data_IF_264346160464
#
_entry.id   IF_264346160464
#
_cell.length_a   1.000
_cell.length_b   1.000
_cell.length_c   1.000
_cell.angle_alpha   90.00
_cell.angle_beta   90.00
_cell.angle_gamma   90.00
#
_symmetry.space_group_name_H-M   'P 1'
#
loop_
_entity.id
_entity.type
_entity.pdbx_description
1 polymer ?
#
# COMPACT_ATOMS: atom_id res chain seq x y z
N UNK A 1 11.03 -9.07 13.15
CA UNK A 1 10.40 -9.99 12.10
C UNK A 1 8.56 -9.60 11.42
N UNK A 2 7.89 -9.10 12.34
CA UNK A 2 6.71 -9.02 11.33
C UNK A 2 6.94 -7.15 11.26
N UNK A 3 7.28 -6.41 12.01
CA UNK A 3 7.52 -5.06 11.50
C UNK A 3 8.26 -5.15 10.04
N UNK A 4 9.83 -5.85 10.16
CA UNK A 4 10.54 -5.77 8.76
C UNK A 4 9.78 -6.79 7.75
N UNK A 5 8.67 -7.88 7.77
CA UNK A 5 8.43 -8.37 6.97
C UNK A 5 7.28 -7.35 5.79
N UNK A 6 6.79 -6.61 7.02
CA UNK A 6 5.41 -5.93 6.58
C UNK A 6 6.45 -4.36 5.99
N UNK A 7 7.29 -3.80 6.29
CA UNK A 7 8.07 -3.11 5.90
C UNK A 7 8.33 -3.17 4.32
N UNK A 8 8.82 -4.71 4.00
CA UNK A 8 9.58 -5.00 3.11
C UNK A 8 8.20 -5.40 1.99
N UNK A 9 6.92 -5.92 2.73
CA UNK A 9 6.03 -6.08 1.68
C UNK A 9 5.23 -4.61 1.03
N UNK A 10 5.47 -3.58 1.71
CA UNK A 10 5.27 -1.94 1.28
C UNK A 10 5.86 -1.87 0.63
N UNK A 11 7.42 -1.85 0.67
CA UNK A 11 8.56 -1.41 -0.42
C UNK A 11 8.44 -2.19 -1.57
N UNK A 12 8.12 -3.60 -1.89
CA UNK A 12 7.75 -4.60 -3.02
C UNK A 12 6.32 -4.04 -3.53
N UNK A 13 5.51 -3.54 -2.72
CA UNK A 13 3.72 -2.94 -3.58
C UNK A 13 4.20 -1.86 -4.22
N UNK A 14 5.08 -1.02 -3.17
CA UNK A 14 5.43 0.17 -4.14
C UNK A 14 5.94 0.24 -5.63
N UNK A 15 7.03 -0.57 -5.43
CA UNK A 15 7.85 -0.70 -6.71
C UNK A 15 7.30 -1.38 -7.48
N UNK A 16 6.02 -2.39 -7.33
CA UNK A 16 5.34 -2.63 -8.56
C UNK A 16 4.20 -1.83 -8.70
N UNK A 17 3.65 -0.91 -7.84
CA UNK A 17 2.81 0.30 -8.39
C UNK A 17 3.77 1.16 -9.36
N UNK A 18 4.83 1.56 -9.07
CA UNK A 18 5.87 2.37 -9.79
C UNK A 18 6.06 1.78 -11.01
N UNK A 19 6.36 0.55 -11.02
CA UNK A 19 6.66 -0.01 -12.50
C UNK A 19 6.02 -0.09 -13.51
N UNK A 20 4.46 -0.47 -12.59
CA UNK A 20 3.61 -0.81 -13.55
C UNK A 20 2.62 0.95 -14.07
N UNK A 21 3.05 1.96 -13.32
CA UNK A 21 3.00 3.02 -13.87
C UNK A 21 3.68 3.67 -15.03
N UNK A 22 4.88 3.64 -14.67
CA UNK A 22 5.86 3.73 -15.56
C UNK A 22 5.31 3.46 -16.88
N UNK A 23 5.07 1.76 -16.86
CA UNK A 23 4.66 1.13 -18.19
C UNK A 23 3.38 1.91 -18.78
N UNK A 24 2.38 2.15 -17.82
CA UNK A 24 1.14 2.21 -18.63
C UNK A 24 1.42 3.98 -19.24
N UNK A 25 2.61 5.07 -18.80
CA UNK A 25 2.68 5.95 -19.51
C UNK A 25 3.26 5.61 -21.02
N UNK A 26 4.27 4.75 -20.78
CA UNK A 26 5.03 3.96 -21.98
C UNK A 26 3.92 3.87 -22.73
N UNK A 27 3.25 2.88 -22.42
CA UNK A 27 1.96 2.59 -23.76
C UNK A 27 1.13 3.39 -24.30
N UNK A 28 0.78 4.74 -23.35
CA UNK A 28 0.18 5.79 -24.04
C UNK A 28 1.04 6.62 -24.59
N UNK A 29 2.45 7.03 -24.64
CA UNK A 29 3.14 7.54 -25.57
C UNK A 29 3.21 6.60 -26.85
N UNK A 30 3.38 5.34 -27.01
CA UNK A 30 3.09 4.55 -28.16
C UNK A 30 2.08 4.87 -28.98
N UNK A 31 0.61 4.74 -28.21
CA UNK A 31 -0.69 5.01 -28.80
C UNK A 31 -0.41 6.38 -29.42
N UNK A 32 0.01 7.54 -28.86
CA UNK A 32 -0.07 8.68 -29.55
C UNK A 32 0.63 9.02 -30.49
N UNK A 33 1.97 8.03 -30.73
CA UNK A 33 2.73 8.11 -31.53
C UNK A 33 1.78 7.07 -32.82
N UNK A 34 1.26 5.96 -32.56
CA UNK A 34 0.31 5.67 -33.05
C UNK A 34 -0.60 5.66 -33.98
N UNK A 35 -1.27 6.59 -33.31
CA UNK A 35 -2.59 7.75 -33.45
C UNK A 35 -2.23 8.85 -34.87
N UNK A 36 -0.84 9.08 -34.33
CA UNK A 36 -0.22 10.32 -35.40
C UNK A 36 0.11 9.85 -36.93
N UNK A 37 0.77 8.43 -36.75
CA UNK A 37 1.06 7.91 -37.74
C UNK A 37 -0.04 7.21 -38.91
N UNK A 38 -1.23 6.66 -37.65
CA UNK A 38 -2.40 6.61 -38.60
C UNK A 38 -2.95 7.98 -39.46
N UNK A 39 -3.28 8.35 -38.48
CA UNK A 39 -4.05 10.55 -39.24
C UNK A 39 -2.88 10.58 -40.22
N UNK A 40 -1.32 10.54 -40.15
CA UNK A 40 -0.50 10.72 -41.72
C UNK A 40 -1.29 10.29 -42.28
N UNK A 41 -0.96 8.66 -42.04
CA UNK A 41 -1.46 7.78 -43.64
C UNK A 41 -2.54 7.85 -43.93
N UNK A 42 -3.52 8.25 -43.28
CA UNK A 42 -4.97 8.73 -43.78
C UNK A 42 -4.53 10.05 -45.28
N UNK A 43 -4.36 10.99 -44.36
CA UNK A 43 -3.75 12.34 -44.95
C UNK A 43 -3.76 11.81 -46.75
N UNK A 44 -2.37 11.30 -46.42
CA UNK A 44 -2.20 10.70 -47.60
C UNK A 44 -2.45 9.43 -48.46
N UNK A 45 -3.54 9.34 -48.09
CA UNK A 45 -4.46 8.54 -48.88
C UNK A 45 -5.70 8.89 -49.43
N UNK A 46 -5.95 10.15 -48.49
CA UNK A 46 -7.08 11.21 -49.20
C UNK A 46 -6.27 11.66 -49.52
N UNK A 47 -5.36 12.42 -50.37
CA UNK A 47 -4.53 13.53 -51.42
C UNK A 47 -3.98 12.17 -52.31
N UNK A 48 -3.45 10.93 -52.15
CA UNK A 48 -3.72 9.93 -53.67
C UNK A 48 -4.77 9.61 -54.51
N UNK A 49 -6.04 10.05 -53.63
CA UNK A 49 -7.37 9.58 -54.10
C UNK A 49 -7.54 11.02 -55.18
N UNK A 50 -7.48 12.00 -54.25
CA UNK A 50 -7.63 13.52 -55.14
C UNK A 50 -6.68 13.59 -56.28
N UNK A 51 -5.62 13.11 -56.23
CA UNK A 51 -4.64 13.75 -57.24
C UNK A 51 -4.67 12.42 -58.62
N UNK A 52 -5.42 13.37 -59.49
CA UNK A 52 -6.21 12.40 -61.13
C UNK A 52 -5.02 11.58 -61.91
N UNK A 53 -4.00 11.85 -61.49
CA UNK A 53 -2.35 11.24 -62.17
C UNK A 53 -2.10 9.63 -61.43
N UNK A 54 -2.27 10.14 -60.16
CA UNK A 54 -2.23 8.57 -59.35
C UNK A 54 -2.86 7.03 -60.00
N UNK A 55 -1.82 5.71 -59.77
CA UNK A 55 -2.26 4.59 -60.60
C UNK A 55 -3.34 4.19 -59.11
N UNK A 56 -4.38 3.06 -59.50
CA UNK A 56 -5.47 3.22 -58.83
C UNK A 56 -4.91 1.83 -57.95
N UNK A 57 -3.62 1.32 -58.56
CA UNK A 57 -3.11 0.11 -57.51
C UNK A 57 -2.29 0.92 -56.23
N UNK A 58 -1.62 2.10 -57.23
CA UNK A 58 -1.03 2.88 -55.82
C UNK A 58 -2.16 3.36 -54.38
N UNK A 59 -3.49 3.87 -55.40
CA UNK A 59 -4.26 4.73 -54.06
C UNK A 59 -4.73 3.26 -53.22
N UNK A 60 -4.62 2.03 -53.96
CA UNK A 60 -4.98 1.13 -52.78
C UNK A 60 -4.25 0.51 -52.01
N UNK A 61 -2.76 0.47 -52.51
CA UNK A 61 -2.13 0.02 -51.60
C UNK A 61 -1.61 1.12 -50.08
N UNK A 62 -1.73 2.39 -50.87
CA UNK A 62 -1.79 3.24 -49.52
C UNK A 62 -3.00 3.76 -48.75
N UNK A 63 -4.24 3.02 -49.27
CA UNK A 63 -5.45 3.15 -48.23
C UNK A 63 -5.21 1.74 -47.33
N UNK A 64 -5.04 0.26 -48.06
CA UNK A 64 -4.07 -0.69 -47.06
C UNK A 64 -3.06 -0.54 -45.94
N UNK A 65 -2.23 0.31 -46.33
CA UNK A 65 -1.56 0.87 -45.33
C UNK A 65 -1.76 1.86 -44.42
N UNK A 66 -2.96 2.75 -44.72
CA UNK A 66 -3.41 3.52 -43.35
C UNK A 66 -4.43 2.70 -42.92
N UNK A 67 -5.29 1.78 -43.41
CA UNK A 67 -6.05 0.84 -42.64
C UNK A 67 -5.30 -0.03 -41.68
N UNK A 68 -4.55 -0.93 -41.74
CA UNK A 68 -3.19 -1.22 -41.22
C UNK A 68 -2.57 -0.46 -40.09
N UNK A 69 -2.17 0.96 -40.36
CA UNK A 69 -2.17 1.75 -39.04
C UNK A 69 -3.45 2.10 -37.95
N UNK A 70 -4.30 1.98 -38.65
CA UNK A 70 -5.14 2.70 -37.65
C UNK A 70 -5.76 1.46 -36.76
N UNK A 71 -5.52 0.09 -37.53
CA UNK A 71 -5.74 -1.05 -36.85
C UNK A 71 -4.55 -1.20 -35.88
N UNK A 72 -4.00 -0.92 -36.28
CA UNK A 72 -2.40 -0.95 -35.14
C UNK A 72 -2.45 -0.08 -33.71
N UNK A 73 -2.86 1.24 -34.16
CA UNK A 73 -3.03 1.97 -33.32
C UNK A 73 -4.52 1.76 -32.39
N UNK A 74 -5.25 0.99 -32.81
CA UNK A 74 -6.53 0.54 -31.78
C UNK A 74 -6.35 -0.43 -30.74
N UNK A 75 -5.29 -1.74 -31.57
CA UNK A 75 -4.67 -2.24 -30.87
C UNK A 75 -4.01 -1.77 -29.56
N UNK A 76 -2.91 -1.31 -29.48
CA UNK A 76 -1.85 -0.05 -28.69
C UNK A 76 -3.57 0.16 -27.56
N UNK A 77 -4.20 0.42 -28.07
CA UNK A 77 -5.24 1.63 -27.26
C UNK A 77 -5.88 0.33 -26.36
N UNK A 78 -5.92 -0.76 -26.40
CA UNK A 78 -6.57 -1.92 -25.99
C UNK A 78 -4.99 -2.15 -24.70
N UNK A 79 -3.85 -2.28 -25.44
CA UNK A 79 -2.63 -2.78 -24.78
C UNK A 79 -2.36 -1.75 -23.46
N UNK A 80 -2.91 0.00 -24.00
CA UNK A 80 -2.38 0.67 -22.63
C UNK A 80 -3.86 1.06 -21.65
N UNK A 81 -4.88 0.56 -22.03
CA UNK A 81 -6.13 0.04 -21.46
C UNK A 81 -5.90 -0.69 -20.11
N UNK A 82 -5.44 -2.09 -20.64
CA UNK A 82 -4.96 -3.16 -19.92
C UNK A 82 -3.93 -3.04 -19.07
N UNK A 83 -2.81 -1.89 -19.15
CA UNK A 83 -1.14 -1.63 -18.78
C UNK A 83 -2.09 -0.90 -17.74
N UNK A 84 -2.70 0.43 -17.83
CA UNK A 84 -3.60 1.51 -16.84
C UNK A 84 -4.31 0.59 -15.61
N UNK A 85 -5.30 -0.14 -16.29
CA UNK A 85 -5.64 -1.14 -15.14
C UNK A 85 -5.22 -2.28 -14.08
N UNK A 86 -4.00 -2.56 -15.02
CA UNK A 86 -2.81 -3.28 -14.06
C UNK A 86 -2.09 -2.39 -12.79
N UNK A 87 -1.84 -1.25 -13.61
CA UNK A 87 -1.57 -0.15 -12.39
C UNK A 87 -2.20 0.58 -11.96
N UNK A 88 -3.31 0.58 -11.61
CA UNK A 88 -4.35 1.08 -10.99
C UNK A 88 -4.60 -0.14 -9.45
N UNK A 89 -4.55 -1.68 -10.17
CA UNK A 89 -4.33 -2.25 -9.50
C UNK A 89 -3.56 -2.92 -8.55
N UNK A 90 -2.33 -2.56 -8.98
CA UNK A 90 -1.07 -2.43 -7.89
C UNK A 90 -0.77 -1.46 -6.74
N UNK A 91 -1.67 -0.25 -7.68
CA UNK A 91 -1.38 0.90 -6.77
C UNK A 91 -2.74 0.87 -5.33
N UNK A 92 -3.67 -0.25 -5.79
CA UNK A 92 -4.75 -0.31 -4.82
C UNK A 92 -3.54 -1.31 -3.76
N UNK A 93 -3.34 -2.38 -4.30
CA UNK A 93 -2.54 -3.31 -3.39
C UNK A 93 -1.23 -2.33 -2.22
N UNK A 94 -0.45 -1.35 -3.13
CA UNK A 94 0.58 -0.61 -2.39
C UNK A 94 -0.40 0.23 -1.30
N UNK A 95 -1.64 0.50 -1.61
CA UNK A 95 -2.53 1.42 -0.12
C UNK A 95 -2.78 0.22 0.85
N UNK A 96 -3.04 -0.76 -0.03
CA UNK A 96 -3.56 -1.89 0.94
C UNK A 96 -2.54 -2.32 1.52
N UNK A 97 -1.55 -2.70 1.53
CA UNK A 97 -0.26 -3.11 2.09
C UNK A 97 0.52 -1.84 3.26
N UNK A 98 0.17 -0.77 3.10
CA UNK A 98 0.25 0.86 3.89
C UNK A 98 -0.82 1.03 4.98
N UNK A 99 -1.68 0.60 4.55
CA UNK A 99 -3.23 0.32 5.62
C UNK A 99 -2.52 -0.61 6.88
N UNK A 100 -1.92 -2.08 6.13
CA UNK A 100 -2.17 -3.28 6.67
C UNK A 100 -0.57 -2.92 8.27
N UNK A 101 0.14 -2.15 7.55
CA UNK A 101 1.77 -1.77 8.01
C UNK A 101 1.10 -0.33 9.36
N UNK A 102 0.25 0.19 9.22
CA UNK A 102 -0.75 1.37 9.98
C UNK A 102 -1.03 0.56 11.07
N UNK A 103 -1.88 -0.39 10.86
CA UNK A 103 -2.65 -1.25 11.95
C UNK A 103 -1.94 -2.27 12.54
N UNK A 104 -0.58 -2.61 12.12
CA UNK A 104 0.33 -3.37 12.72
C UNK A 104 0.76 -2.67 13.95
N UNK A 105 1.73 -1.19 13.36
CA UNK A 105 1.99 -0.52 14.34
C UNK A 105 1.35 0.15 15.45
N UNK A 106 -0.44 0.65 15.36
CA UNK A 106 -1.40 0.49 16.04
C UNK A 106 -1.96 -0.07 17.12
N UNK A 107 -1.56 -1.83 16.53
CA UNK A 107 -1.34 -3.27 17.44
C UNK A 107 -0.51 -3.08 18.34
N UNK A 108 0.92 -2.31 17.95
CA UNK A 108 2.35 -2.53 18.58
C UNK A 108 2.00 -2.04 19.74
N UNK A 109 1.56 -0.34 19.54
CA UNK A 109 1.32 0.55 20.46
C UNK A 109 0.31 -0.10 21.59
N UNK A 110 -0.65 -0.06 21.22
CA UNK A 110 -1.58 -0.54 22.11
C UNK A 110 -1.07 -2.04 23.07
N UNK A 111 -0.60 -3.15 22.33
CA UNK A 111 0.24 -3.87 23.54
C UNK A 111 0.98 -3.38 24.32
N UNK A 112 1.89 -2.33 24.25
CA UNK A 112 2.64 -1.75 25.02
C UNK A 112 2.31 -1.25 25.91
N UNK A 113 0.88 -0.44 25.49
CA UNK A 113 0.27 0.09 26.65
C UNK A 113 -0.28 -0.15 27.50
N UNK A 114 -1.05 -2.07 27.23
CA UNK A 114 -1.44 -2.88 27.91
C UNK A 114 -0.67 -3.15 28.74
N UNK A 115 0.70 -3.79 28.39
CA UNK A 115 1.46 -4.00 29.42
C UNK A 115 1.93 -3.07 30.44
N UNK A 116 2.17 -2.16 30.00
CA UNK A 116 2.32 -1.10 31.08
C UNK A 116 1.41 -0.98 32.53
N UNK A 117 0.33 -0.77 31.52
CA UNK A 117 -1.23 -0.90 32.61
C UNK A 117 -0.71 -2.23 33.68
N UNK A 118 -1.07 -3.57 32.84
CA UNK A 118 -0.52 -4.41 33.61
C UNK A 118 0.44 -4.53 34.82
N UNK A 119 2.15 -4.02 34.39
CA UNK A 119 2.99 -4.18 35.32
C UNK A 119 2.69 -3.11 36.18
N UNK A 120 1.92 -1.68 36.22
CA UNK A 120 1.08 -0.94 37.35
C UNK A 120 0.23 -1.51 38.22
N UNK A 121 -0.24 -2.38 37.54
CA UNK A 121 -1.08 -3.20 38.65
C UNK A 121 -1.07 -3.98 39.37
N UNK A 122 0.31 -4.66 38.50
CA UNK A 122 0.94 -5.80 39.68
C UNK A 122 1.62 -5.24 40.89
N UNK A 123 2.23 -3.68 40.55
CA UNK A 123 3.26 -3.09 41.56
C UNK A 123 2.22 -2.82 42.77
N UNK A 124 1.18 -2.45 42.33
CA UNK A 124 0.18 -1.63 43.11
C UNK A 124 -0.22 -2.47 43.79
N UNK A 125 -0.45 -4.07 43.68
CA UNK A 125 -0.83 -5.00 44.29
C UNK A 125 0.10 -5.60 45.33
N UNK A 126 1.54 -5.77 44.62
CA UNK A 126 2.82 -5.99 45.47
C UNK A 126 2.91 -4.97 46.73
N UNK A 127 2.59 -3.41 46.36
CA UNK A 127 3.03 -2.76 47.35
C UNK A 127 1.86 -2.83 48.81
N UNK A 128 0.16 -3.07 48.04
CA UNK A 128 -0.72 -3.16 48.84
C UNK A 128 -0.41 -4.47 49.96
N UNK A 129 -0.05 -5.67 49.50
CA UNK A 129 0.23 -7.13 50.11
C UNK A 129 1.34 -6.34 51.24
N UNK A 130 2.89 -5.89 51.11
CA UNK A 130 3.67 -5.63 51.80
C UNK A 130 3.35 -4.53 52.72
N UNK A 131 2.44 -3.45 52.94
CA UNK A 131 1.72 -2.41 53.89
C UNK A 131 0.64 -3.58 54.36
N UNK A 132 -0.27 -4.08 53.97
CA UNK A 132 -0.69 -5.29 54.99
C UNK A 132 0.51 -6.25 56.00
N UNK A 133 1.57 -6.27 55.52
CA UNK A 133 2.18 -7.46 56.20
C UNK A 133 2.64 -6.31 57.39
N UNK A 134 3.24 -5.05 57.34
CA UNK A 134 3.98 -4.21 58.03
C UNK A 134 2.63 -3.87 59.10
N UNK A 135 1.18 -3.70 58.28
CA UNK A 135 0.04 -3.29 59.39
C UNK A 135 -0.30 -4.30 60.65
N UNK A 136 0.02 -5.75 59.93
CA UNK A 136 -0.31 -6.78 60.81
C UNK A 136 1.30 -7.04 62.19
N UNK A 137 2.44 -6.69 61.82
CA UNK A 137 3.50 -7.34 62.18
C UNK A 137 3.30 -5.60 63.46
N UNK A 138 3.01 -4.37 62.74
CA UNK A 138 2.59 -3.46 64.16
C UNK A 138 1.74 -3.91 65.01
N UNK A 139 0.60 -4.54 64.68
CA UNK A 139 -0.55 -4.74 65.42
C UNK A 139 0.26 -5.80 66.32
N UNK A 140 0.46 -7.00 65.84
CA UNK A 140 1.45 -8.01 66.71
C UNK A 140 2.08 -7.45 68.15
N UNK A 141 3.38 -6.42 67.53
CA UNK A 141 4.04 -5.76 68.50
C UNK A 141 3.17 -5.15 69.54
N UNK A 142 1.92 -4.34 69.13
CA UNK A 142 1.15 -3.38 70.45
C UNK A 142 0.41 -4.40 70.94
N UNK A 143 -0.03 -5.72 70.59
CA UNK A 143 -0.36 -6.65 71.18
C UNK A 143 0.41 -6.84 72.40
N UNK A 144 1.64 -7.17 72.42
CA UNK A 144 2.64 -7.77 72.96
C UNK A 144 3.06 -7.02 73.97
N UNK A 145 3.65 -5.51 73.42
CA UNK A 145 3.38 -4.59 74.53
C UNK A 145 2.29 -4.14 75.82
N UNK A 146 1.52 -4.34 75.36
CA UNK A 146 0.37 -4.37 76.27
C UNK A 146 0.03 -5.38 76.94
N UNK A 147 -0.15 -6.57 76.63
CA UNK A 147 0.49 -7.79 77.17
C UNK A 147 1.30 -7.41 78.44
N UNK A 148 2.45 -7.28 78.24
CA UNK A 148 3.85 -6.99 79.22
C UNK A 148 3.52 -6.02 79.99
N UNK A 149 2.81 -5.01 80.06
CA UNK A 149 2.57 -4.24 81.21
C UNK A 149 0.99 -4.54 81.56
N UNK A 150 0.46 -5.35 81.17
CA UNK A 150 -0.47 -6.11 81.78
C UNK A 150 0.10 -6.98 83.00
N UNK A 151 1.38 -7.41 82.58
CA UNK A 151 1.91 -8.63 83.86
C UNK A 151 2.67 -7.99 84.88
N UNK A 152 2.77 -6.79 84.52
CA UNK A 152 3.37 -5.56 85.32
C UNK A 152 2.51 -4.93 86.53
N UNK A 153 1.51 -4.95 86.36
CA UNK A 153 0.86 -4.66 87.58
C UNK A 153 -0.10 -5.71 88.16
#
# INVERSE_FOLDING_TARGET
>A
QVADAVALEVHDARARADASSARAEEALARVAKARASAARRRELAEDAARNMSADPDTVSEIRGQADSSTAEAIALERDAALARAEADAHEKTATAAIERRDAVASAAEGLESARRAFRATRNWRDDAYKRVQTADALTAEAVATKRAAEALE
#
